data_IF_336732677263
#
_entry.id   IF_336732677263
#
_cell.length_a   1.000
_cell.length_b   1.000
_cell.length_c   1.000
_cell.angle_alpha   90.00
_cell.angle_beta   90.00
_cell.angle_gamma   90.00
#
_symmetry.space_group_name_H-M   'P 1'
#
loop_
_entity.id
_entity.type
_entity.pdbx_description
1 polymer ?
#
# COMPACT_ATOMS: atom_id res chain seq x y z
N UNK A 1 -4.96 -30.85 0.03
CA UNK A 1 -4.56 -30.46 1.51
C UNK A 1 -3.55 -31.31 1.85
N UNK A 2 -3.94 -32.82 2.14
CA UNK A 2 -3.47 -33.89 2.83
C UNK A 2 -1.71 -33.88 2.43
N UNK A 3 -1.43 -33.62 1.40
CA UNK A 3 0.16 -33.85 1.14
C UNK A 3 0.94 -32.33 1.82
N UNK A 4 0.18 -31.31 2.33
CA UNK A 4 0.72 -30.04 2.81
C UNK A 4 0.48 -30.39 4.74
N UNK A 5 -0.61 -30.93 4.68
CA UNK A 5 -0.36 -31.57 6.20
C UNK A 5 0.98 -32.62 6.54
N UNK A 6 1.20 -33.67 5.65
CA UNK A 6 2.25 -34.35 5.64
C UNK A 6 3.37 -33.82 5.97
N UNK A 7 3.70 -32.87 5.52
CA UNK A 7 5.35 -32.51 5.18
C UNK A 7 5.08 -31.68 6.46
N UNK A 8 4.07 -30.80 6.92
CA UNK A 8 4.28 -29.71 7.82
C UNK A 8 4.34 -30.24 9.30
N UNK A 9 3.93 -31.63 9.60
CA UNK A 9 3.52 -32.39 10.88
C UNK A 9 4.40 -32.00 12.01
N UNK A 10 4.58 -30.94 12.60
CA UNK A 10 5.39 -30.67 13.50
C UNK A 10 6.00 -29.58 13.40
N UNK A 11 5.42 -28.97 12.57
CA UNK A 11 6.59 -27.18 12.43
C UNK A 11 5.55 -26.42 13.65
N UNK A 12 5.97 -26.62 14.54
CA UNK A 12 5.15 -25.72 15.86
C UNK A 12 5.96 -24.16 15.60
N UNK A 13 6.07 -22.69 15.66
CA UNK A 13 6.57 -21.98 15.60
C UNK A 13 6.53 -21.61 17.39
N UNK A 14 5.70 -21.78 17.98
CA UNK A 14 5.43 -21.61 19.26
C UNK A 14 4.24 -22.08 19.96
N UNK A 15 3.93 -22.10 20.82
CA UNK A 15 2.45 -22.39 21.54
C UNK A 15 1.67 -20.96 22.07
N UNK A 16 2.25 -19.51 21.82
CA UNK A 16 1.73 -18.74 22.17
C UNK A 16 0.89 -18.55 20.60
N UNK A 17 -0.79 -18.56 21.67
CA UNK A 17 -1.76 -18.10 20.41
C UNK A 17 -1.16 -16.80 20.09
N UNK A 18 -1.30 -15.69 20.67
CA UNK A 18 -1.14 -13.74 20.22
C UNK A 18 0.01 -14.01 19.07
N UNK A 19 1.62 -15.07 19.68
CA UNK A 19 2.52 -14.42 18.39
C UNK A 19 2.07 -15.57 17.31
N UNK A 20 1.45 -16.09 16.93
CA UNK A 20 0.78 -17.30 15.62
C UNK A 20 -0.27 -16.44 15.37
N UNK A 21 -1.39 -15.42 16.24
CA UNK A 21 -2.40 -14.60 15.49
C UNK A 21 -1.36 -13.47 14.65
N UNK A 22 -0.13 -12.91 15.14
CA UNK A 22 0.53 -12.01 14.35
C UNK A 22 0.94 -12.10 13.39
N UNK A 23 1.85 -13.54 13.35
CA UNK A 23 2.43 -13.90 11.93
C UNK A 23 1.38 -14.25 11.27
N UNK A 24 0.36 -15.17 11.48
CA UNK A 24 -0.71 -15.12 10.66
C UNK A 24 -1.36 -13.68 9.73
N UNK A 25 -1.54 -13.48 10.46
CA UNK A 25 -2.31 -11.94 10.31
C UNK A 25 -0.99 -11.31 9.42
N UNK A 26 0.18 -11.21 9.09
CA UNK A 26 0.71 -10.86 8.14
C UNK A 26 0.86 -11.55 7.23
N UNK A 27 1.16 -13.17 7.41
CA UNK A 27 1.56 -13.93 6.17
C UNK A 27 -0.15 -13.92 5.30
N UNK A 28 -0.93 -13.71 5.68
CA UNK A 28 -2.12 -14.39 5.08
C UNK A 28 -2.52 -12.66 4.71
N UNK A 29 -2.38 -11.49 5.00
CA UNK A 29 -2.25 -10.26 4.67
C UNK A 29 -1.41 -9.92 3.54
N UNK A 30 0.14 -10.51 3.56
CA UNK A 30 0.78 -10.37 2.32
C UNK A 30 0.22 -11.35 0.96
N UNK A 31 -0.19 -12.60 1.33
CA UNK A 31 -0.92 -13.26 0.24
C UNK A 31 -2.05 -12.84 -0.54
N UNK A 32 -2.77 -12.06 0.13
CA UNK A 32 -4.43 -11.98 -0.39
C UNK A 32 -3.94 -10.62 -1.11
N UNK A 33 -2.56 -9.86 -0.73
CA UNK A 33 -2.44 -8.18 -1.09
C UNK A 33 -1.60 -8.61 -3.06
N UNK A 34 -1.21 -9.57 -2.93
CA UNK A 34 -0.07 -9.91 -3.81
C UNK A 34 -1.16 -10.37 -4.88
N UNK A 35 -2.26 -11.34 -4.51
CA UNK A 35 -3.20 -11.38 -5.49
C UNK A 35 -3.91 -10.35 -6.16
N UNK A 36 -4.83 -8.99 -4.84
CA UNK A 36 -5.56 -8.25 -5.37
C UNK A 36 -4.46 -7.35 -6.29
N UNK A 37 -3.13 -7.00 -6.02
CA UNK A 37 -2.42 -6.15 -6.50
C UNK A 37 -1.92 -7.23 -8.25
N UNK A 38 -2.14 -8.51 -8.31
CA UNK A 38 -1.87 -8.62 -9.87
C UNK A 38 -3.36 -9.04 -10.21
N UNK A 39 -4.75 -8.27 -9.62
CA UNK A 39 -5.81 -7.66 -10.78
C UNK A 39 -6.71 -9.53 -10.78
N UNK A 40 -6.46 -10.16 -9.72
CA UNK A 40 -6.85 -11.35 -9.22
C UNK A 40 -7.87 -11.41 -8.23
N UNK A 41 -8.24 -12.30 -7.43
CA UNK A 41 -9.54 -12.39 -6.24
C UNK A 41 -9.11 -13.89 -6.05
N UNK A 42 -8.71 -13.93 -4.66
CA UNK A 42 -8.96 -15.59 -3.96
C UNK A 42 -10.10 -16.82 -4.00
N UNK A 43 -11.29 -15.89 -5.02
CA UNK A 43 -12.14 -16.80 -4.78
C UNK A 43 -13.14 -16.47 -3.57
N UNK A 44 -13.10 -16.00 -2.48
CA UNK A 44 -13.38 -15.82 -1.00
C UNK A 44 -14.08 -14.56 -0.70
N UNK A 45 -14.27 -14.13 0.02
CA UNK A 45 -14.81 -12.76 0.91
C UNK A 45 -13.87 -12.41 0.40
N UNK A 46 -12.95 -11.84 -0.70
CA UNK A 46 -12.52 -10.67 -1.11
C UNK A 46 -13.33 -9.96 -2.40
N UNK A 47 -14.05 -11.05 -2.71
CA UNK A 47 -15.21 -10.27 -3.80
C UNK A 47 -15.52 -9.29 -3.45
N UNK A 48 -16.60 -9.36 -2.40
CA UNK A 48 -17.62 -8.15 -2.53
C UNK A 48 -16.64 -7.00 -2.11
N UNK A 49 -15.53 -6.75 -1.45
CA UNK A 49 -14.66 -6.00 -1.33
C UNK A 49 -14.15 -5.19 -2.25
N UNK A 50 -13.43 -6.04 -3.63
CA UNK A 50 -13.36 -5.47 -4.66
C UNK A 50 -14.32 -4.81 -5.73
N UNK A 51 -15.85 -5.34 -5.62
CA UNK A 51 -16.95 -5.01 -6.21
C UNK A 51 -16.97 -3.22 -5.87
N UNK A 52 -16.88 -3.55 -4.65
CA UNK A 52 -17.25 -2.30 -3.47
C UNK A 52 -16.01 -1.15 -4.16
N UNK A 53 -14.91 -1.59 -4.08
CA UNK A 53 -13.78 -0.79 -5.00
C UNK A 53 -14.11 -0.23 -6.10
N UNK A 54 -14.59 -1.00 -7.04
CA UNK A 54 -14.90 -0.69 -8.32
C UNK A 54 -16.14 -0.16 -8.77
N UNK A 55 -17.25 -0.16 -7.86
CA UNK A 55 -18.33 0.68 -7.83
C UNK A 55 -17.93 2.16 -7.02
N UNK A 56 -17.60 2.02 -5.58
CA UNK A 56 -17.75 3.33 -5.48
C UNK A 56 -16.44 3.70 -4.53
N UNK A 57 -15.25 3.09 -5.75
CA UNK A 57 -14.06 3.42 -5.08
C UNK A 57 -13.85 3.41 -3.51
N UNK A 58 -14.30 2.75 -2.57
CA UNK A 58 -14.09 2.93 -1.15
C UNK A 58 -12.68 1.53 -1.28
N UNK A 59 -11.58 1.92 -1.14
CA UNK A 59 -10.33 0.80 -0.55
C UNK A 59 -11.14 -0.06 -0.30
N UNK A 60 -10.12 -1.15 -0.47
CA UNK A 60 -10.76 -2.58 -0.29
C UNK A 60 -10.00 -3.12 1.29
N UNK A 61 -8.99 -2.72 1.66
CA UNK A 61 -8.97 -2.80 3.40
C UNK A 61 -10.06 -2.28 3.99
N UNK A 62 -10.18 -1.06 3.67
CA UNK A 62 -11.63 -0.58 4.79
C UNK A 62 -12.93 -1.84 4.34
N UNK A 63 -13.10 -2.31 3.10
CA UNK A 63 -14.89 -2.91 3.19
C UNK A 63 -14.22 -4.25 3.59
N UNK A 64 -12.88 -5.01 3.64
CA UNK A 64 -12.59 -5.77 4.32
C UNK A 64 -12.82 -6.25 6.02
N UNK A 65 -12.11 -4.87 6.62
CA UNK A 65 -12.23 -4.80 8.01
C UNK A 65 -13.54 -4.76 8.22
N UNK A 66 -14.59 -4.02 7.21
CA UNK A 66 -16.11 -3.75 7.90
C UNK A 66 -16.87 -5.72 7.68
N UNK A 67 -16.68 -6.13 6.32
CA UNK A 67 -17.20 -7.53 6.65
C UNK A 67 -16.90 -8.31 7.51
N UNK A 68 -15.42 -8.66 7.75
CA UNK A 68 -15.03 -9.62 8.53
C UNK A 68 -15.21 -9.16 9.97
N UNK A 69 -15.10 -7.82 10.44
CA UNK A 69 -16.07 -7.49 11.69
C UNK A 69 -17.02 -8.04 11.96
N UNK A 70 -17.56 -7.43 10.83
CA UNK A 70 -19.05 -8.07 11.36
C UNK A 70 -19.25 -9.42 11.67
N UNK A 71 -18.46 -10.37 10.43
CA UNK A 71 -18.80 -11.81 10.81
C UNK A 71 -18.29 -11.91 12.11
N UNK A 72 -17.53 -11.50 12.97
CA UNK A 72 -16.97 -11.82 14.03
C UNK A 72 -17.20 -11.74 15.27
N UNK A 73 -17.94 -10.22 14.70
CA UNK A 73 -19.81 -10.01 15.71
C UNK A 73 -20.86 -10.78 15.95
N UNK A 74 -21.15 -11.71 14.61
CA UNK A 74 -22.09 -12.31 14.93
C UNK A 74 -21.82 -13.61 15.29
N UNK A 75 -20.78 -13.91 15.42
CA UNK A 75 -19.60 -15.24 16.03
C UNK A 75 -19.86 -14.92 17.30
N UNK A 76 -19.90 -13.89 17.94
CA UNK A 76 -19.97 -13.83 19.51
C UNK A 76 -20.77 -14.64 20.22
N UNK A 77 -22.17 -14.63 19.57
CA UNK A 77 -23.10 -15.58 19.97
C UNK A 77 -23.12 -17.20 20.24
N UNK A 78 -21.82 -17.48 19.30
CA UNK A 78 -21.53 -19.24 18.84
C UNK A 78 -20.30 -19.66 19.10
N UNK A 79 -19.13 -18.71 19.35
CA UNK A 79 -17.89 -18.97 19.64
C UNK A 79 -17.41 -18.61 20.81
N UNK A 80 -16.15 -18.67 21.43
CA UNK A 80 -15.70 -18.42 22.52
C UNK A 80 -14.82 -16.71 22.43
N UNK A 81 -15.23 -16.15 23.82
CA UNK A 81 -14.95 -14.72 23.50
C UNK A 81 -13.27 -14.49 22.94
N UNK A 82 -12.64 -15.27 23.72
CA UNK A 82 -11.34 -15.48 23.72
C UNK A 82 -11.40 -15.59 21.77
N UNK A 83 -11.37 -16.53 21.48
CA UNK A 83 -11.24 -16.77 19.76
C UNK A 83 -11.93 -15.59 19.11
N UNK A 84 -13.20 -15.01 19.53
CA UNK A 84 -13.50 -13.39 18.74
C UNK A 84 -12.49 -12.31 18.95
N UNK A 85 -11.72 -12.52 20.12
CA UNK A 85 -10.84 -11.29 19.82
C UNK A 85 -9.54 -11.32 19.55
N UNK A 86 -8.90 -12.92 19.49
CA UNK A 86 -7.65 -13.25 18.62
C UNK A 86 -7.77 -12.92 16.76
N UNK A 87 -9.50 -13.48 16.49
CA UNK A 87 -9.87 -12.80 15.34
C UNK A 87 -9.94 -11.12 14.94
N UNK A 88 -10.55 -10.46 15.90
CA UNK A 88 -10.36 -8.73 15.58
C UNK A 88 -8.79 -8.72 15.50
N UNK A 89 -7.81 -9.35 16.35
CA UNK A 89 -6.88 -8.62 16.41
C UNK A 89 -5.92 -8.95 15.10
N UNK A 90 -6.37 -10.57 14.94
CA UNK A 90 -6.17 -11.02 12.63
C UNK A 90 -6.33 -9.71 12.14
N UNK A 91 -7.41 -9.87 11.81
CA UNK A 91 -8.60 -8.96 10.70
C UNK A 91 -7.43 -7.55 10.69
N UNK A 92 -7.15 -6.98 11.92
CA UNK A 92 -6.35 -5.51 12.13
C UNK A 92 -5.49 -5.64 11.38
N UNK A 93 -4.42 -6.79 11.71
CA UNK A 93 -3.39 -6.99 11.34
C UNK A 93 -3.18 -7.00 9.03
N UNK A 94 -3.62 -8.04 9.37
CA UNK A 94 -3.76 -8.06 8.08
C UNK A 94 -4.77 -7.44 6.90
N UNK A 95 -6.05 -6.85 7.74
CA UNK A 95 -6.32 -5.21 6.73
C UNK A 95 -5.12 -4.38 6.39
N UNK A 96 -4.28 -4.16 7.43
CA UNK A 96 -3.29 -3.13 7.72
C UNK A 96 -2.12 -3.52 6.73
N UNK A 97 -1.42 -4.94 6.63
CA UNK A 97 -1.10 -4.78 5.90
C UNK A 97 -1.48 -5.39 4.19
N UNK A 98 -2.32 -5.62 4.41
CA UNK A 98 -3.09 -5.50 2.50
C UNK A 98 -2.99 -3.92 2.14
N UNK A 99 -3.26 -2.85 2.97
CA UNK A 99 -3.53 -1.53 2.97
C UNK A 99 -2.09 -1.04 2.39
N UNK A 100 -1.25 -1.25 3.26
CA UNK A 100 0.34 -0.70 3.10
C UNK A 100 0.87 -1.41 1.80
N UNK A 101 0.42 -2.76 1.35
CA UNK A 101 1.31 -3.68 0.28
C UNK A 101 0.32 -2.90 -0.98
N UNK A 102 -1.19 -2.49 -0.97
CA UNK A 102 -1.90 -2.20 -2.38
C UNK A 102 -1.56 -0.42 -2.64
N UNK A 103 -1.02 -0.28 -1.71
CA UNK A 103 -1.04 1.48 -1.88
C UNK A 103 1.02 1.91 -2.19
N UNK A 104 1.32 0.58 -1.74
CA UNK A 104 2.82 0.29 -2.18
C UNK A 104 2.96 0.39 -3.55
N UNK A 105 3.77 1.51 -4.07
CA UNK A 105 4.63 1.78 -5.38
C UNK A 105 2.94 2.51 -6.68
N UNK A 106 2.21 3.15 -5.57
CA UNK A 106 1.37 3.48 -6.43
C UNK A 106 1.39 5.31 -6.12
N UNK A 107 2.14 5.70 -4.89
CA UNK A 107 2.74 6.57 -4.52
C UNK A 107 3.53 7.24 -5.58
N UNK A 108 2.94 8.37 -6.09
CA UNK A 108 3.64 9.93 -6.79
C UNK A 108 4.20 10.89 -5.64
N UNK A 109 5.19 11.60 -6.25
CA UNK A 109 5.81 12.51 -5.00
C UNK A 109 5.67 13.89 -6.11
N UNK A 110 5.18 14.84 -5.75
CA UNK A 110 5.95 16.10 -6.23
C UNK A 110 7.14 16.71 -5.80
N UNK A 111 7.83 16.81 -6.99
CA UNK A 111 9.20 17.37 -6.71
C UNK A 111 9.34 18.83 -7.11
N UNK A 112 9.50 19.77 -6.02
CA UNK A 112 9.82 21.52 -6.92
C UNK A 112 11.22 21.99 -6.94
N UNK A 113 11.70 22.11 -8.02
CA UNK A 113 13.07 22.55 -8.07
C UNK A 113 13.28 23.88 -8.63
N UNK A 114 14.09 24.65 -7.24
CA UNK A 114 14.32 26.21 -7.46
C UNK A 114 15.83 25.86 -8.82
N UNK A 115 16.28 27.16 -9.27
CA UNK A 115 17.33 26.77 -9.76
C UNK A 115 18.06 27.84 -10.41
N UNK A 116 18.99 28.42 -10.47
CA UNK A 116 19.04 29.91 -11.66
C UNK A 116 19.21 28.37 -12.89
N UNK A 117 20.07 27.16 -12.85
CA UNK A 117 20.43 26.55 -13.96
C UNK A 117 19.18 25.76 -14.24
N UNK A 118 17.72 25.79 -14.27
CA UNK A 118 16.71 25.33 -14.47
C UNK A 118 16.32 24.74 -15.61
N UNK A 119 16.97 25.44 -17.01
CA UNK A 119 17.02 25.48 -18.23
C UNK A 119 17.53 23.75 -18.25
N UNK A 120 19.14 23.59 -17.63
CA UNK A 120 19.87 22.25 -18.09
C UNK A 120 19.25 21.29 -17.12
N UNK A 121 18.39 21.55 -16.09
CA UNK A 121 17.88 20.66 -15.18
C UNK A 121 16.46 19.65 -16.04
N UNK A 122 15.97 20.95 -16.71
CA UNK A 122 15.14 20.81 -17.40
C UNK A 122 15.08 19.90 -18.53
N UNK A 123 15.68 19.55 -19.32
CA UNK A 123 16.20 19.02 -19.75
C UNK A 123 17.39 17.52 -19.88
N UNK A 124 17.60 17.87 -18.37
CA UNK A 124 18.29 16.33 -17.80
C UNK A 124 17.18 15.53 -17.28
N UNK A 125 16.16 16.17 -17.23
CA UNK A 125 15.09 15.45 -16.68
C UNK A 125 14.28 14.59 -17.35
N UNK A 126 13.47 15.46 -18.91
CA UNK A 126 12.79 14.94 -20.14
C UNK A 126 13.43 14.13 -20.25
N UNK A 127 15.34 14.10 -20.81
CA UNK A 127 15.97 13.31 -21.02
C UNK A 127 16.33 11.90 -20.59
N UNK A 128 16.32 11.99 -19.21
CA UNK A 128 17.01 10.42 -18.76
C UNK A 128 16.18 10.16 -17.82
N UNK A 129 14.74 10.56 -17.04
CA UNK A 129 13.97 10.25 -16.54
C UNK A 129 12.42 10.04 -17.23
N UNK A 130 12.43 10.43 -18.48
CA UNK A 130 11.58 10.37 -19.57
C UNK A 130 9.75 10.88 -18.37
N UNK A 131 9.79 11.97 -18.08
CA UNK A 131 8.60 12.64 -17.18
C UNK A 131 8.54 13.95 -17.55
N UNK A 132 7.21 14.44 -17.56
CA UNK A 132 6.86 15.60 -17.82
C UNK A 132 7.47 16.44 -17.13
N UNK A 133 7.78 17.95 -17.29
CA UNK A 133 7.95 18.74 -16.41
C UNK A 133 7.55 20.42 -16.46
N UNK A 134 6.82 20.72 -15.56
CA UNK A 134 5.88 21.87 -15.49
C UNK A 134 6.79 22.83 -14.69
N UNK A 135 6.91 24.20 -15.84
CA UNK A 135 7.08 25.04 -15.26
C UNK A 135 6.31 26.28 -14.82
N UNK A 136 6.86 26.77 -13.58
CA UNK A 136 5.89 28.05 -13.30
C UNK A 136 6.82 29.34 -12.76
N UNK A 137 6.40 30.46 -13.26
CA UNK A 137 7.06 31.60 -12.95
C UNK A 137 6.55 32.15 -12.08
N UNK A 138 7.72 32.46 -11.24
CA UNK A 138 7.29 32.96 -9.66
C UNK A 138 8.70 34.36 -9.46
N UNK A 139 8.54 34.60 -8.27
CA UNK A 139 9.53 36.22 -7.84
C UNK A 139 10.20 35.59 -6.81
N UNK A 140 11.77 35.84 -6.52
CA UNK A 140 12.10 35.27 -5.33
C UNK A 140 11.68 36.47 -4.26
N UNK A 141 11.28 36.07 -3.00
CA UNK A 141 10.99 36.84 -2.24
C UNK A 141 11.83 38.01 -1.33
N UNK A 142 13.19 37.64 -1.73
CA UNK A 142 14.38 38.80 -1.16
C UNK A 142 15.03 40.07 -1.95
N UNK A 143 14.89 39.26 -3.30
CA UNK A 143 15.30 40.10 -4.68
C UNK A 143 14.64 40.06 -5.29
N UNK A 144 13.42 40.08 -5.27
CA UNK A 144 12.38 40.23 -5.98
C UNK A 144 12.66 40.13 -7.80
N UNK A 145 13.53 38.94 -8.09
CA UNK A 145 14.19 38.61 -9.52
C UNK A 145 13.46 37.83 -9.89
N UNK A 146 12.82 37.14 -11.27
CA UNK A 146 12.53 36.46 -11.70
C UNK A 146 12.77 34.97 -11.70
N UNK A 147 12.11 33.80 -11.19
CA UNK A 147 12.68 32.93 -11.64
C UNK A 147 11.90 31.37 -11.97
N UNK A 148 12.22 30.72 -12.46
CA UNK A 148 11.32 29.58 -12.90
C UNK A 148 11.31 27.87 -12.05
N UNK A 149 10.27 27.71 -11.09
CA UNK A 149 9.86 26.81 -10.32
C UNK A 149 9.50 25.67 -11.19
N UNK A 150 10.20 23.73 -11.18
CA UNK A 150 10.67 23.29 -11.98
C UNK A 150 9.22 22.02 -10.98
N UNK A 151 8.35 21.85 -11.61
CA UNK A 151 7.67 21.15 -10.76
C UNK A 151 7.36 19.58 -11.54
N UNK A 152 8.04 18.07 -11.04
CA UNK A 152 7.97 17.00 -11.66
C UNK A 152 6.93 16.16 -10.93
N UNK A 153 6.02 15.31 -11.47
CA UNK A 153 5.43 14.03 -10.37
C UNK A 153 6.20 13.14 -10.31
N UNK A 154 6.57 12.20 -9.98
CA UNK A 154 7.91 10.87 -10.19
C UNK A 154 6.96 9.83 -9.26
N UNK A 155 7.77 8.73 -9.12
CA UNK A 155 7.26 7.76 -8.17
C UNK A 155 8.97 7.77 -7.23
N UNK A 156 8.43 6.99 -5.99
CA UNK A 156 9.96 7.21 -5.23
C UNK A 156 11.10 6.33 -5.26
N UNK A 157 10.90 5.72 -6.70
CA UNK A 157 12.17 5.22 -7.14
C UNK A 157 12.60 6.02 -8.34
N UNK A 158 12.26 6.80 -9.08
CA UNK A 158 12.94 7.98 -9.88
C UNK A 158 13.31 8.93 -9.06
N UNK A 159 12.94 9.21 -7.76
CA UNK A 159 13.59 10.47 -6.69
C UNK A 159 14.81 10.45 -6.93
N UNK A 160 15.45 9.28 -6.86
CA UNK A 160 16.91 8.90 -6.61
C UNK A 160 17.99 9.63 -8.09
N UNK A 161 16.98 9.46 -9.42
CA UNK A 161 17.87 10.19 -10.79
C UNK A 161 17.41 11.37 -10.69
N UNK A 162 16.72 12.20 -10.15
CA UNK A 162 16.51 13.20 -10.30
C UNK A 162 17.50 13.79 -9.33
N UNK A 163 17.51 13.67 -7.90
CA UNK A 163 18.16 13.92 -7.27
C UNK A 163 20.04 13.73 -7.62
N UNK A 164 20.15 13.05 -8.28
CA UNK A 164 21.76 13.05 -9.21
C UNK A 164 21.59 13.78 -10.34
N UNK A 165 20.70 14.80 -10.66
CA UNK A 165 20.92 15.29 -12.00
C UNK A 165 20.72 17.07 -11.79
N UNK A 166 20.41 17.36 -9.93
CA UNK A 166 20.03 18.34 -9.64
C UNK A 166 21.39 18.97 -8.74
#
# INVERSE_FOLDING_TARGET
LGVFELSFQGFYLTDDILINTLFAGVLVGVAIAIVIKAGASTGGMDIPPLILNKLFKIPVSVSMYVFDTLIVLAQFGFSDVRQCLYGIVLIFIYTMVIDKILVMGAQKIEVKIISSKYEEIRKAILTNVDRGVTMLHGQTGYLLENTEVLINVISTRELVQVERLV
#
